data_IF_240155674080
#
_entry.id   IF_240155674080
#
_cell.length_a   1.000
_cell.length_b   1.000
_cell.length_c   1.000
_cell.angle_alpha   90.00
_cell.angle_beta   90.00
_cell.angle_gamma   90.00
#
_symmetry.space_group_name_H-M   'P 1'
#
loop_
_entity.id
_entity.type
_entity.pdbx_description
1 polymer ?
#
# COMPACT_ATOMS: atom_id res chain seq x y z
N UNK A 1 25.61 2.66 -6.13
CA UNK A 1 24.06 2.60 -6.50
C UNK A 1 23.28 1.37 -5.37
N UNK A 2 23.55 1.66 -4.22
CA UNK A 2 23.32 0.87 -3.18
C UNK A 2 21.87 0.73 -2.33
N UNK A 3 21.45 0.04 -2.20
CA UNK A 3 20.32 -0.52 -1.67
C UNK A 3 19.90 -0.01 0.11
N UNK A 4 19.27 1.23 0.44
CA UNK A 4 19.57 1.66 1.53
C UNK A 4 18.65 0.70 2.69
N UNK A 5 17.83 -0.71 2.19
CA UNK A 5 17.71 -1.58 2.81
C UNK A 5 18.60 -2.48 3.07
N UNK A 6 19.26 -3.04 2.08
CA UNK A 6 19.77 -4.23 2.14
C UNK A 6 22.04 -4.07 2.40
N UNK A 7 21.89 -2.80 1.85
CA UNK A 7 23.28 -2.57 1.88
C UNK A 7 24.05 -2.74 0.42
N UNK A 8 23.52 -3.58 -0.35
CA UNK A 8 24.30 -4.45 -1.48
C UNK A 8 23.77 -3.28 -2.53
N UNK A 9 24.81 -3.52 -3.90
CA UNK A 9 24.58 -2.75 -5.12
C UNK A 9 23.81 -2.74 -6.04
N UNK A 10 23.27 -2.71 -6.91
CA UNK A 10 22.48 -2.82 -8.13
C UNK A 10 21.09 -2.10 -7.89
N UNK A 11 20.62 -1.40 -6.52
CA UNK A 11 19.35 -0.98 -6.77
C UNK A 11 19.37 -0.03 -7.45
N UNK A 12 17.84 -0.17 -8.28
CA UNK A 12 17.48 0.37 -9.35
C UNK A 12 16.40 1.21 -9.20
N UNK A 13 15.42 1.16 -8.12
CA UNK A 13 14.39 1.66 -7.79
C UNK A 13 14.86 2.92 -7.10
N UNK A 14 14.38 4.69 -7.39
CA UNK A 14 15.25 5.56 -6.87
C UNK A 14 13.33 5.95 -6.40
N UNK A 15 13.42 6.58 -4.86
CA UNK A 15 12.52 7.36 -4.51
C UNK A 15 12.12 8.44 -4.85
N UNK A 16 11.03 8.72 -5.27
CA UNK A 16 10.46 9.68 -6.18
C UNK A 16 10.50 11.49 -5.71
N UNK A 17 10.52 11.30 -3.97
CA UNK A 17 10.92 12.66 -3.37
C UNK A 17 11.86 13.21 -3.95
N UNK A 18 11.93 14.68 -4.42
CA UNK A 18 13.32 15.37 -4.80
C UNK A 18 13.66 15.87 -3.80
N UNK A 19 15.27 15.65 -4.00
CA UNK A 19 16.25 15.49 -3.26
C UNK A 19 16.55 14.05 -2.05
N UNK A 20 15.92 13.43 -1.86
CA UNK A 20 15.76 11.88 -1.46
C UNK A 20 16.72 11.00 -2.64
N UNK A 21 17.47 10.69 -2.09
CA UNK A 21 18.99 10.10 -2.51
C UNK A 21 18.38 8.67 -2.25
N UNK A 22 17.29 7.75 -1.75
CA UNK A 22 17.41 6.50 -1.06
C UNK A 22 17.02 5.61 -2.77
N UNK A 23 17.76 4.53 -2.75
CA UNK A 23 17.30 3.45 -3.61
C UNK A 23 17.40 2.51 -3.16
N UNK A 24 16.51 1.26 -3.68
CA UNK A 24 16.40 0.12 -3.01
C UNK A 24 16.01 -1.07 -4.24
N UNK A 25 16.53 -2.24 -3.86
CA UNK A 25 15.37 -3.20 -5.07
C UNK A 25 14.31 -3.26 -4.51
N UNK A 26 13.69 -4.29 -5.92
CA UNK A 26 12.20 -4.22 -5.93
C UNK A 26 12.00 -5.12 -4.45
N UNK A 27 12.63 -6.49 -4.26
CA UNK A 27 12.36 -7.45 -3.28
C UNK A 27 12.67 -6.41 -1.85
N UNK A 28 13.62 -6.11 -1.64
CA UNK A 28 13.71 -5.04 -0.50
C UNK A 28 12.95 -4.06 -0.19
N UNK A 29 11.84 -3.89 -1.44
CA UNK A 29 11.21 -2.57 -1.25
C UNK A 29 9.91 -2.86 -0.32
N UNK A 30 9.14 -4.35 0.07
CA UNK A 30 8.24 -4.78 0.92
C UNK A 30 8.58 -4.73 2.32
N UNK A 31 9.76 -5.32 2.50
CA UNK A 31 10.72 -5.32 4.12
C UNK A 31 11.07 -3.41 4.37
N UNK A 32 11.36 -2.79 3.40
CA UNK A 32 11.70 -1.48 3.74
C UNK A 32 10.76 -0.73 4.19
N UNK A 33 9.50 -1.29 3.51
CA UNK A 33 8.25 -0.49 4.10
C UNK A 33 8.07 0.74 3.00
N UNK A 34 8.69 0.28 1.33
CA UNK A 34 8.82 1.36 0.63
C UNK A 34 6.99 0.51 -0.11
N UNK A 35 6.67 1.95 -0.87
CA UNK A 35 5.30 1.80 -1.91
C UNK A 35 5.81 2.33 -3.08
N UNK A 36 5.06 1.77 -3.88
CA UNK A 36 5.64 1.44 -5.50
C UNK A 36 3.76 2.11 -6.31
N UNK A 37 3.48 2.95 -6.55
CA UNK A 37 2.81 3.10 -7.40
C UNK A 37 2.58 2.83 -8.94
N UNK A 38 2.08 1.54 -9.23
CA UNK A 38 1.98 1.17 -10.42
C UNK A 38 1.10 1.97 -11.25
N UNK A 39 1.33 2.60 -11.43
CA UNK A 39 0.08 4.00 -12.40
C UNK A 39 0.52 5.41 -12.74
N UNK A 40 -0.02 5.93 -14.06
CA UNK A 40 0.83 6.64 -14.88
C UNK A 40 2.28 6.95 -15.00
N UNK A 41 3.05 7.72 -13.92
CA UNK A 41 4.30 7.36 -14.02
C UNK A 41 5.25 6.55 -13.23
N UNK A 42 5.16 5.28 -12.34
CA UNK A 42 5.38 4.32 -11.57
C UNK A 42 6.31 4.75 -10.92
N UNK A 43 5.40 5.60 -9.92
CA UNK A 43 6.48 6.18 -8.83
C UNK A 43 6.82 5.35 -7.74
N UNK A 44 7.96 5.92 -6.82
CA UNK A 44 8.27 4.73 -5.77
C UNK A 44 8.69 5.45 -4.69
N UNK A 45 8.23 5.28 -3.34
CA UNK A 45 8.82 6.21 -2.17
C UNK A 45 9.40 5.20 -1.30
N UNK A 46 10.33 5.72 -1.01
CA UNK A 46 10.85 5.15 0.53
C UNK A 46 9.99 5.19 1.91
N UNK A 47 10.08 4.50 3.12
CA UNK A 47 9.08 4.52 4.35
C UNK A 47 8.89 5.66 4.66
N UNK A 48 9.61 7.26 4.72
CA UNK A 48 9.10 8.59 4.95
C UNK A 48 8.60 9.34 4.02
N UNK A 49 9.15 9.21 2.64
CA UNK A 49 8.50 9.43 1.67
C UNK A 49 7.12 8.67 1.71
N UNK A 50 6.62 7.86 1.87
CA UNK A 50 5.35 6.89 1.50
C UNK A 50 4.41 7.82 1.66
N UNK A 51 3.37 7.75 0.83
CA UNK A 51 1.98 8.48 1.34
C UNK A 51 1.30 7.60 1.85
N UNK A 52 1.09 7.87 3.00
CA UNK A 52 0.51 7.53 3.98
C UNK A 52 -1.06 7.80 3.86
N UNK A 53 -2.05 6.60 3.85
CA UNK A 53 -3.32 6.86 4.51
C UNK A 53 -3.93 7.89 5.64
N UNK A 54 -5.25 8.43 5.35
CA UNK A 54 -5.34 9.38 6.54
C UNK A 54 -5.65 8.42 7.83
N UNK A 55 -4.93 9.26 8.77
CA UNK A 55 -5.34 8.04 10.49
C UNK A 55 -6.09 8.10 10.71
N UNK A 56 -7.07 7.16 10.66
CA UNK A 56 -8.31 5.84 10.65
C UNK A 56 -7.88 4.87 11.81
N UNK A 57 -8.86 5.06 12.62
CA UNK A 57 -8.86 4.16 13.99
C UNK A 57 -9.72 3.29 13.96
N UNK A 58 -9.31 1.82 13.87
CA UNK A 58 -9.94 0.79 13.63
C UNK A 58 -10.85 0.54 14.80
N UNK A 59 -12.47 -0.07 15.05
CA UNK A 59 -12.90 -1.23 15.99
C UNK A 59 -11.72 -2.24 16.81
N UNK A 60 -12.12 -2.04 18.06
CA UNK A 60 -11.25 -3.18 19.10
C UNK A 60 -11.53 -4.89 18.01
N UNK A 61 -10.71 -5.60 17.96
CA UNK A 61 -10.88 -6.78 16.82
C UNK A 61 -11.07 -6.83 15.42
N UNK A 62 -10.76 -5.74 15.04
CA UNK A 62 -11.07 -5.82 13.44
C UNK A 62 -10.26 -6.57 13.13
N UNK A 63 -11.10 -7.68 12.26
CA UNK A 63 -10.36 -8.04 10.92
C UNK A 63 -10.06 -7.60 9.66
N UNK A 64 -9.39 -8.15 9.02
CA UNK A 64 -9.05 -8.23 7.49
C UNK A 64 -10.19 -9.01 6.83
N UNK A 65 -10.94 -8.04 5.95
CA UNK A 65 -12.24 -8.81 4.97
C UNK A 65 -11.73 -9.91 4.26
N UNK A 66 -10.54 -10.04 3.81
CA UNK A 66 -9.90 -11.01 2.47
C UNK A 66 -9.38 -12.14 3.45
N UNK A 67 -8.86 -12.37 4.63
CA UNK A 67 -8.53 -13.58 5.21
C UNK A 67 -8.54 -13.56 6.35
N UNK A 68 -9.66 -12.44 6.92
CA UNK A 68 -9.53 -12.60 8.33
C UNK A 68 -9.44 -12.64 9.50
N UNK A 69 -7.74 -12.45 9.24
CA UNK A 69 -6.71 -11.91 10.46
C UNK A 69 -7.14 -10.96 10.64
N UNK A 70 -6.57 -10.83 11.78
CA UNK A 70 -6.55 -9.23 12.93
C UNK A 70 -5.64 -8.46 12.05
N UNK A 71 -6.45 -7.17 11.80
CA UNK A 71 -5.14 -5.88 11.90
C UNK A 71 -4.64 -5.31 12.70
N UNK A 72 -3.90 -4.40 13.02
CA UNK A 72 -3.28 -3.21 13.62
C UNK A 72 -4.99 -2.30 13.44
N UNK A 73 -4.75 -1.77 15.00
CA UNK A 73 -6.22 -1.13 15.51
C UNK A 73 -6.10 0.35 15.19
N UNK A 74 -5.24 0.73 13.70
CA UNK A 74 -4.83 1.92 13.08
C UNK A 74 -4.62 1.65 12.06
N UNK A 75 -4.38 2.71 10.71
CA UNK A 75 -4.05 2.87 9.75
C UNK A 75 -2.51 2.64 9.65
N UNK A 76 -1.82 1.98 8.71
CA UNK A 76 -0.53 1.30 9.01
C UNK A 76 0.41 1.26 7.78
N UNK A 77 1.62 1.13 7.17
CA UNK A 77 2.33 0.40 6.31
C UNK A 77 1.31 -0.83 6.02
N UNK A 78 1.20 -1.72 6.82
CA UNK A 78 0.71 -3.17 6.71
C UNK A 78 -0.96 -3.36 7.11
N UNK A 79 -1.36 -2.04 7.26
CA UNK A 79 -3.37 -1.89 7.92
C UNK A 79 -3.45 -1.15 6.91
N UNK A 80 -4.66 -0.79 6.18
CA UNK A 80 -5.70 0.02 4.73
C UNK A 80 -6.77 -0.16 5.57
N UNK A 81 -7.67 1.07 5.48
CA UNK A 81 -8.94 1.28 5.55
C UNK A 81 -9.64 1.70 4.08
N UNK A 82 -10.68 0.77 4.48
CA UNK A 82 -11.45 1.31 2.64
C UNK A 82 -11.67 3.08 3.06
N UNK A 83 -11.32 3.46 1.72
CA UNK A 83 -11.31 4.94 1.45
C UNK A 83 -12.22 5.42 1.30
N UNK A 84 -13.36 4.63 0.46
CA UNK A 84 -15.12 4.64 0.17
C UNK A 84 -16.00 4.62 1.70
N UNK A 85 -16.00 3.11 2.45
CA UNK A 85 -17.02 3.22 3.45
C UNK A 85 -16.67 3.18 4.76
N UNK A 86 -15.54 3.51 5.11
CA UNK A 86 -14.47 3.57 6.07
C UNK A 86 -14.73 2.90 6.75
N UNK A 87 -15.57 1.84 7.26
CA UNK A 87 -15.85 0.18 7.88
C UNK A 87 -15.07 -0.52 7.15
N UNK A 88 -14.47 -0.58 6.42
CA UNK A 88 -13.51 -1.92 6.03
C UNK A 88 -12.12 -1.85 6.05
N UNK A 89 -11.58 -2.90 6.76
CA UNK A 89 -10.20 -3.16 7.26
C UNK A 89 -9.46 -4.36 6.47
N UNK A 90 -8.04 -3.48 5.72
CA UNK A 90 -7.19 -4.78 5.27
C UNK A 90 -5.78 -5.06 5.72
N UNK A 91 -5.41 -6.05 5.49
CA UNK A 91 -3.62 -5.81 5.65
C UNK A 91 -3.40 -5.86 3.89
N UNK A 92 -2.14 -5.04 3.93
CA UNK A 92 -1.58 -4.45 2.63
C UNK A 92 -1.58 -5.49 1.55
N UNK A 93 -0.67 -6.73 2.41
CA UNK A 93 -0.26 -7.63 1.60
C UNK A 93 -1.55 -8.73 0.81
N UNK A 94 -2.68 -8.75 1.58
CA UNK A 94 -4.15 -9.22 1.16
C UNK A 94 -4.55 -8.18 -0.29
N UNK A 95 -4.77 -6.87 0.25
CA UNK A 95 -5.00 -5.74 -0.76
C UNK A 95 -4.35 -6.05 -2.37
N UNK A 96 -3.10 -5.95 -2.35
CA UNK A 96 -2.12 -6.29 -3.51
C UNK A 96 -2.91 -7.51 -3.69
N UNK A 97 -2.48 -8.83 -3.74
CA UNK A 97 -2.73 -9.73 -3.85
C UNK A 97 -4.47 -9.61 -4.66
N UNK A 98 -5.39 -9.33 -3.97
CA UNK A 98 -7.20 -9.05 -4.82
C UNK A 98 -6.35 -8.08 -5.70
N UNK A 99 -5.92 -6.64 -5.76
CA UNK A 99 -5.73 -6.53 -7.14
C UNK A 99 -5.28 -6.76 -8.29
N UNK A 100 -4.19 -7.84 -8.05
CA UNK A 100 -3.87 -8.89 -8.78
C UNK A 100 -4.43 -9.35 -9.61
N UNK A 101 -5.02 -10.10 -8.50
CA UNK A 101 -6.29 -11.29 -9.46
C UNK A 101 -7.78 -10.66 -9.53
N UNK A 102 -8.13 -9.58 -9.39
CA UNK A 102 -9.37 -8.65 -9.94
C UNK A 102 -9.06 -7.98 -11.04
N UNK A 103 -7.78 -7.46 -11.17
CA UNK A 103 -7.28 -6.25 -12.07
C UNK A 103 -8.78 -5.15 -11.83
N UNK A 104 -8.23 -4.38 -12.60
CA UNK A 104 -8.81 -3.07 -12.80
C UNK A 104 -10.74 -2.89 -12.56
N UNK A 105 -11.21 -3.87 -13.54
CA UNK A 105 -12.62 -3.37 -13.26
C UNK A 105 -13.31 -4.08 -12.16
N UNK A 106 -12.78 -5.53 -11.67
CA UNK A 106 -13.44 -6.12 -10.65
C UNK A 106 -13.09 -5.97 -9.17
N UNK A 107 -11.77 -4.67 -8.62
CA UNK A 107 -11.37 -4.31 -7.51
C UNK A 107 -12.54 -3.10 -7.16
N UNK A 108 -13.15 -3.80 -5.79
CA UNK A 108 -13.74 -2.90 -5.05
C UNK A 108 -13.98 -3.39 -4.02
N UNK A 109 -14.54 -2.58 -2.89
CA UNK A 109 -14.69 -2.86 -1.50
C UNK A 109 -16.51 -3.94 -1.84
N UNK A 110 -15.93 -4.99 -1.05
CA UNK A 110 -16.85 -6.16 -1.34
C UNK A 110 -17.98 -5.49 0.61
N UNK A 111 -17.68 -3.91 0.69
CA UNK A 111 -19.15 -3.96 1.45
C UNK A 111 -19.79 -2.53 0.77
N UNK A 112 -19.46 -1.90 -0.28
CA UNK A 112 -19.64 -0.90 -0.68
C UNK A 112 -18.80 -0.26 -2.17
N UNK A 113 -20.24 -0.78 -3.25
CA UNK A 113 -19.68 -1.00 -4.78
C UNK A 113 -19.41 0.33 -5.57
N UNK A 114 -18.72 1.18 -4.32
CA UNK A 114 -18.02 2.42 -4.88
C UNK A 114 -16.98 1.96 -5.65
N UNK A 115 -16.44 1.33 -6.81
CA UNK A 115 -15.61 0.84 -7.39
C UNK A 115 -14.83 2.12 -7.85
N UNK A 116 -14.58 3.40 -7.91
CA UNK A 116 -13.86 3.97 -8.14
C UNK A 116 -12.90 5.06 -7.36
N UNK A 117 -13.81 5.37 -5.94
CA UNK A 117 -13.61 5.62 -4.69
C UNK A 117 -12.62 4.88 -4.12
N UNK A 118 -13.04 3.56 -4.07
CA UNK A 118 -11.98 2.34 -3.46
C UNK A 118 -10.75 2.49 -4.35
N UNK A 119 -10.80 2.21 -5.60
CA UNK A 119 -9.77 2.20 -6.45
C UNK A 119 -9.15 3.45 -6.23
N UNK A 120 -9.16 4.69 -6.52
CA UNK A 120 -8.59 5.77 -6.33
C UNK A 120 -7.56 6.10 -5.20
N UNK A 121 -8.55 5.86 -3.95
CA UNK A 121 -7.76 5.93 -2.51
C UNK A 121 -7.03 4.53 -2.63
N UNK A 122 -7.18 3.42 -2.81
CA UNK A 122 -5.92 1.97 -2.55
C UNK A 122 -4.48 2.81 -3.32
N UNK A 123 -4.75 3.21 -4.91
CA UNK A 123 -3.84 3.53 -5.90
C UNK A 123 -2.94 4.24 -5.06
N UNK A 124 -3.46 5.44 -4.57
CA UNK A 124 -2.44 6.40 -3.74
C UNK A 124 -1.21 6.05 -2.85
N UNK A 125 -2.43 4.88 -2.23
CA UNK A 125 -1.34 4.59 -0.80
C UNK A 125 -0.18 2.83 -1.51
N UNK A 126 -0.37 3.01 -3.11
CA UNK A 126 0.26 2.16 -3.37
C UNK A 126 -0.10 0.38 -3.66
N UNK A 127 -1.06 0.22 -3.57
CA UNK A 127 -2.42 -1.33 -4.30
C UNK A 127 -2.33 -0.73 -5.50
#
# INVERSE_FOLDING_TARGET
MDCFICGKRGATITCWQKGCKRRFHIPCAVEGKCTTQFFKHYRSFCWEHSPQQARMVAPENTACLICLDLVEGRTSYGTLGCPACKHAWFRRACVQNYAVRAGFICFSCLRYQNQYQFLMGMRTTGI
#
